data_IF_947645661896
#
_entry.id   IF_947645661896
#
_cell.length_a   1.000
_cell.length_b   1.000
_cell.length_c   1.000
_cell.angle_alpha   90.00
_cell.angle_beta   90.00
_cell.angle_gamma   90.00
#
_symmetry.space_group_name_H-M   'P 1'
#
loop_
_entity.id
_entity.type
_entity.pdbx_description
1 polymer ?
#
# COMPACT_ATOMS: atom_id res chain seq x y z
N UNK A 1 -1.38 -19.56 -6.97
CA UNK A 1 -2.09 -19.97 -5.56
C UNK A 1 -3.10 -19.35 -5.11
N UNK A 2 -4.60 -19.38 -5.52
CA UNK A 2 -5.70 -18.46 -5.08
C UNK A 2 -5.65 -18.21 -3.63
N UNK A 3 -6.04 -16.96 -3.32
CA UNK A 3 -6.19 -16.94 -1.87
C UNK A 3 -7.46 -17.36 -0.89
N UNK A 4 -7.59 -18.35 0.21
CA UNK A 4 -8.17 -18.41 0.98
C UNK A 4 -9.17 -17.23 1.03
N UNK A 5 -10.74 -17.22 1.52
CA UNK A 5 -11.31 -16.05 1.52
C UNK A 5 -10.86 -15.40 2.85
N UNK A 6 -10.78 -16.05 3.56
CA UNK A 6 -9.94 -15.27 4.94
C UNK A 6 -8.62 -14.44 5.00
N UNK A 7 -7.84 -15.05 4.16
CA UNK A 7 -6.83 -14.26 3.75
C UNK A 7 -6.50 -12.95 2.98
N UNK A 8 -8.36 -13.28 1.95
CA UNK A 8 -8.22 -12.32 1.55
C UNK A 8 -8.87 -10.70 1.84
N UNK A 9 -9.70 -11.45 2.77
CA UNK A 9 -10.40 -10.50 4.26
C UNK A 9 -9.25 -9.47 5.03
N UNK A 10 -8.28 -10.38 4.91
CA UNK A 10 -7.21 -9.89 6.16
C UNK A 10 -6.42 -8.74 5.35
N UNK A 11 -5.86 -9.38 4.03
CA UNK A 11 -5.37 -8.38 3.15
C UNK A 11 -6.06 -7.26 2.46
N UNK A 12 -7.28 -6.96 2.24
CA UNK A 12 -8.21 -5.45 2.67
C UNK A 12 -8.55 -5.18 3.88
N UNK A 13 -8.42 -5.13 5.00
CA UNK A 13 -8.13 -4.51 5.99
C UNK A 13 -6.79 -4.33 6.42
N UNK A 14 -5.80 -4.73 6.01
CA UNK A 14 -4.59 -4.64 6.52
C UNK A 14 -4.06 -3.68 5.39
N UNK A 15 -4.30 -3.51 3.87
CA UNK A 15 -4.38 -2.65 3.23
C UNK A 15 -5.24 -0.81 3.92
N UNK A 16 -6.10 -0.94 4.05
CA UNK A 16 -6.55 -0.08 4.99
C UNK A 16 -6.01 0.80 6.11
N UNK A 17 -5.19 -0.19 6.85
CA UNK A 17 -4.77 -0.03 8.07
C UNK A 17 -3.31 0.95 7.81
N UNK A 18 -2.86 0.71 6.63
CA UNK A 18 -1.63 0.55 6.04
C UNK A 18 -1.45 2.06 6.21
N UNK A 19 -2.67 2.33 4.92
CA UNK A 19 -2.83 3.86 4.55
C UNK A 19 -3.52 5.00 5.73
N UNK A 20 -4.07 4.13 6.42
CA UNK A 20 -4.18 5.20 8.18
C UNK A 20 -2.61 5.15 8.78
N UNK A 21 -2.01 4.46 8.54
CA UNK A 21 -0.44 4.60 8.98
C UNK A 21 0.28 5.65 8.14
N UNK A 22 0.19 5.76 6.82
CA UNK A 22 0.78 6.81 5.46
C UNK A 22 0.65 8.08 5.99
N UNK A 23 -0.96 7.94 6.07
CA UNK A 23 -1.31 9.41 6.31
C UNK A 23 -1.09 10.01 7.75
N UNK A 24 -0.94 9.19 9.16
CA UNK A 24 -0.84 10.23 9.83
C UNK A 24 1.12 10.58 10.07
N UNK A 25 1.52 9.53 9.52
CA UNK A 25 3.26 9.74 9.11
C UNK A 25 3.41 11.25 7.96
N UNK A 26 2.80 10.58 7.32
CA UNK A 26 3.03 12.44 6.14
C UNK A 26 4.15 12.26 5.53
N UNK A 27 4.16 11.30 5.38
CA UNK A 27 6.02 10.76 4.55
C UNK A 27 5.33 9.92 3.16
N UNK A 28 4.38 9.42 3.03
CA UNK A 28 4.44 8.51 1.85
C UNK A 28 2.85 8.89 1.74
N UNK A 29 1.71 8.99 0.14
CA UNK A 29 0.45 8.57 0.25
C UNK A 29 0.27 7.79 -1.12
N UNK A 30 -0.02 6.73 -0.67
CA UNK A 30 -0.50 6.05 -2.36
C UNK A 30 -1.82 5.60 -2.15
N UNK A 31 -2.84 5.27 -3.48
CA UNK A 31 -3.94 5.02 -3.36
C UNK A 31 -4.35 3.42 -3.14
N UNK A 32 -5.09 3.27 -2.74
CA UNK A 32 -5.86 1.73 -2.58
C UNK A 32 -7.40 1.48 -2.71
N UNK A 33 -6.95 0.34 -3.52
CA UNK A 33 -8.66 0.20 -4.41
C UNK A 33 -8.88 -1.61 -4.56
N UNK A 34 -10.18 -2.14 -4.39
CA UNK A 34 -10.59 -3.25 -4.91
C UNK A 34 -10.82 -3.09 -6.50
N UNK A 35 -10.86 -4.57 -6.56
CA UNK A 35 -11.00 -4.74 -8.00
C UNK A 35 -11.11 -6.05 -8.75
N UNK A 36 -12.67 -6.05 -9.20
CA UNK A 36 -13.34 -7.72 -8.74
C UNK A 36 -13.33 -8.21 -7.55
N UNK A 37 -12.73 -9.56 -7.92
CA UNK A 37 -12.55 -10.61 -6.84
C UNK A 37 -11.35 -10.10 -6.15
N UNK A 38 -10.20 -9.26 -6.28
CA UNK A 38 -9.11 -9.01 -5.40
C UNK A 38 -9.76 -7.61 -4.34
N UNK A 39 -9.07 -8.30 -3.45
CA UNK A 39 -9.43 -7.43 -2.32
C UNK A 39 -8.45 -5.88 -2.10
N UNK A 40 -8.41 -5.08 -0.89
CA UNK A 40 -7.74 -4.11 -1.63
C UNK A 40 -6.38 -4.25 -1.78
N UNK A 41 -5.61 -2.96 -2.70
CA UNK A 41 -4.49 -2.94 -3.28
C UNK A 41 -3.74 -1.96 -3.60
N UNK A 42 -2.50 -1.63 -3.25
CA UNK A 42 -2.19 -0.07 -3.49
C UNK A 42 -1.75 -0.38 -4.89
N UNK A 43 -1.89 1.25 -5.38
CA UNK A 43 -1.83 1.47 -6.76
C UNK A 43 -1.39 2.96 -6.90
N UNK A 44 0.34 2.35 -6.70
CA UNK A 44 1.64 3.70 -7.16
C UNK A 44 1.10 4.38 -8.68
N UNK A 45 0.90 5.46 -9.09
CA UNK A 45 0.67 5.69 -9.97
C UNK A 45 2.42 7.50 -10.14
N UNK A 46 3.38 7.03 -11.15
CA UNK A 46 4.27 7.76 -11.24
C UNK A 46 3.79 8.84 -12.36
N UNK A 47 3.45 10.33 -11.95
CA UNK A 47 3.41 11.41 -13.37
C UNK A 47 3.66 12.06 -13.06
N UNK A 48 4.79 12.50 -12.11
CA UNK A 48 5.37 13.87 -11.46
C UNK A 48 6.67 13.53 -12.04
N UNK A 49 7.25 14.43 -12.94
CA UNK A 49 8.84 14.63 -13.78
C UNK A 49 9.65 14.16 -12.88
N UNK A 50 9.38 14.99 -11.75
CA UNK A 50 10.40 14.95 -10.27
C UNK A 50 10.97 13.77 -9.59
N UNK A 51 10.05 12.68 -9.94
CA UNK A 51 10.19 11.38 -9.13
C UNK A 51 11.56 11.01 -9.71
N UNK A 52 12.11 10.37 -8.84
CA UNK A 52 13.58 9.51 -8.73
C UNK A 52 13.68 8.59 -8.60
N UNK A 53 14.81 7.24 -8.93
CA UNK A 53 14.36 5.83 -8.75
C UNK A 53 14.28 6.28 -7.41
N UNK A 54 15.44 6.93 -6.23
CA UNK A 54 14.93 6.75 -5.10
C UNK A 54 13.91 7.11 -4.00
N UNK A 55 13.05 7.91 -5.21
CA UNK A 55 11.81 8.17 -4.82
C UNK A 55 10.90 6.79 -4.51
N UNK A 56 10.91 5.82 -5.23
CA UNK A 56 10.52 4.64 -5.32
C UNK A 56 11.13 3.46 -4.82
N UNK A 57 12.74 3.59 -4.46
CA UNK A 57 12.90 2.69 -3.32
C UNK A 57 12.79 3.43 -1.89
N UNK A 58 12.59 4.99 -1.80
CA UNK A 58 12.02 5.10 -0.51
C UNK A 58 10.62 4.51 -0.55
N UNK A 59 9.53 4.74 -1.00
CA UNK A 59 8.20 4.43 -1.29
C UNK A 59 8.34 2.71 -1.05
N UNK A 60 8.91 1.63 -0.89
CA UNK A 60 8.81 0.34 -0.75
C UNK A 60 9.67 -0.02 0.42
N UNK A 61 10.43 0.86 0.83
CA UNK A 61 11.33 0.67 2.17
C UNK A 61 10.36 1.50 3.29
N UNK A 62 9.28 2.65 3.10
CA UNK A 62 8.59 3.47 4.14
C UNK A 62 7.02 2.39 4.36
N UNK A 63 6.91 1.70 3.14
CA UNK A 63 5.89 0.16 2.72
C UNK A 63 6.26 -0.62 4.20
N UNK A 64 7.39 -0.99 3.63
CA UNK A 64 7.82 -2.10 4.94
C UNK A 64 8.09 -1.54 6.39
N UNK A 65 8.41 -0.40 6.72
CA UNK A 65 8.73 0.19 7.44
C UNK A 65 7.38 0.24 8.26
N UNK A 66 6.72 0.88 7.74
CA UNK A 66 4.97 1.14 8.34
C UNK A 66 4.11 -0.18 8.48
N UNK A 67 4.11 -1.67 7.68
CA UNK A 67 3.67 -2.37 7.87
C UNK A 67 4.53 -3.62 8.63
N UNK A 68 5.43 -3.40 9.35
CA UNK A 68 6.30 -4.39 9.92
C UNK A 68 5.53 -4.66 11.95
N UNK A 69 4.75 -3.12 11.84
CA UNK A 69 4.31 -3.24 12.87
C UNK A 69 2.48 -3.72 12.84
N UNK A 70 1.56 -4.12 11.98
CA UNK A 70 0.63 -4.56 11.38
C UNK A 70 0.34 -5.91 11.58
#
# INVERSE_FOLDING_TARGET
MPHSPQKEKILGELTATLKGCMMNSGTLMIGYQPQGDLPNFFRSIISNAAVQESDVDFMLDELDRLGQNL
#
